data_IF_596682288573
#
_entry.id   IF_596682288573
#
_cell.length_a   1.000
_cell.length_b   1.000
_cell.length_c   1.000
_cell.angle_alpha   90.00
_cell.angle_beta   90.00
_cell.angle_gamma   90.00
#
_symmetry.space_group_name_H-M   'P 1'
#
loop_
_entity.id
_entity.type
_entity.pdbx_description
1 polymer ?
#
# COMPACT_ATOMS: atom_id res chain seq x y z
N UNK A 1 8.83 31.44 14.39
CA UNK A 1 8.83 30.69 12.88
C UNK A 1 8.27 29.12 13.35
N UNK A 2 8.80 28.09 13.97
CA UNK A 2 8.27 27.47 14.91
C UNK A 2 6.86 27.24 15.05
N UNK A 3 6.04 28.23 15.55
CA UNK A 3 4.65 27.68 15.77
C UNK A 3 3.94 27.73 15.07
N UNK A 4 4.09 28.31 13.79
CA UNK A 4 3.17 27.99 12.58
C UNK A 4 2.59 26.88 11.81
N UNK A 5 4.33 25.94 11.69
CA UNK A 5 3.90 24.48 11.25
C UNK A 5 2.88 23.74 12.31
N UNK A 6 3.26 23.63 13.67
CA UNK A 6 2.04 22.70 14.35
C UNK A 6 0.86 22.87 14.35
N UNK A 7 0.42 24.31 14.26
CA UNK A 7 -1.16 24.85 13.99
C UNK A 7 -1.58 24.37 12.63
N UNK A 8 -0.58 24.20 12.07
CA UNK A 8 -1.29 23.39 10.63
C UNK A 8 -1.15 22.79 10.21
N UNK A 9 -0.58 21.62 11.23
CA UNK A 9 -0.88 20.20 11.10
C UNK A 9 -2.43 19.92 12.17
N UNK A 10 -2.28 20.34 13.32
CA UNK A 10 -3.64 20.41 13.99
C UNK A 10 -5.06 20.89 13.18
N UNK A 11 -4.48 21.74 12.06
CA UNK A 11 -5.80 22.55 11.34
C UNK A 11 -5.82 21.03 10.07
N UNK A 12 -4.71 20.84 9.39
CA UNK A 12 -5.13 19.32 8.69
C UNK A 12 -5.04 18.23 9.25
N UNK A 13 -4.86 17.60 10.31
CA UNK A 13 -4.48 16.48 10.60
C UNK A 13 -6.46 16.28 10.75
N UNK A 14 -7.37 15.97 9.76
CA UNK A 14 -8.71 15.43 9.61
C UNK A 14 -8.62 14.73 11.43
N UNK A 15 -9.57 15.55 11.60
CA UNK A 15 -10.53 14.74 13.09
C UNK A 15 -10.91 13.60 12.46
N UNK A 16 -10.39 12.01 12.06
CA UNK A 16 -11.41 11.12 12.26
C UNK A 16 -12.51 10.96 13.44
N UNK A 17 -13.69 11.05 12.77
CA UNK A 17 -14.51 11.14 13.97
C UNK A 17 -14.66 9.52 14.36
N UNK A 18 -15.06 9.52 15.76
CA UNK A 18 -15.23 8.50 16.64
C UNK A 18 -15.49 6.87 15.24
N UNK A 19 -16.33 7.25 14.68
CA UNK A 19 -16.91 6.19 13.86
C UNK A 19 -16.58 5.69 12.80
N UNK A 20 -15.46 6.88 11.71
CA UNK A 20 -14.28 6.23 11.24
C UNK A 20 -13.30 6.03 11.52
N UNK A 21 -13.13 6.06 12.87
CA UNK A 21 -11.67 5.21 13.68
C UNK A 21 -12.41 3.93 13.94
N UNK A 22 -13.61 3.65 14.41
CA UNK A 22 -14.28 2.50 15.03
C UNK A 22 -14.21 1.65 13.85
N UNK A 23 -14.91 1.99 12.75
CA UNK A 23 -14.49 1.45 11.63
C UNK A 23 -13.37 0.67 10.28
N UNK A 24 -12.40 1.59 10.53
CA UNK A 24 -10.87 1.40 10.45
C UNK A 24 -10.68 -0.17 11.39
N UNK A 25 -10.90 0.38 13.12
CA UNK A 25 -10.63 -1.04 13.92
C UNK A 25 -11.31 -2.23 13.63
N UNK A 26 -12.75 -2.19 13.11
CA UNK A 26 -13.45 -3.18 12.88
C UNK A 26 -13.19 -4.02 11.19
N UNK A 27 -12.35 -2.61 10.68
CA UNK A 27 -11.98 -3.94 9.14
C UNK A 27 -10.36 -4.15 9.68
N UNK A 28 -9.56 -3.96 10.56
CA UNK A 28 -8.69 -4.40 11.03
C UNK A 28 -8.84 -5.33 11.71
N UNK A 29 -9.83 -5.70 12.27
CA UNK A 29 -10.11 -6.90 13.43
C UNK A 29 -10.53 -7.75 12.37
N UNK A 30 -10.72 -7.73 10.91
CA UNK A 30 -11.55 -8.68 9.95
C UNK A 30 -9.95 -9.75 9.33
N UNK A 31 -9.81 -10.68 9.64
CA UNK A 31 -9.06 -11.61 8.36
C UNK A 31 -9.18 -11.70 6.71
N UNK A 32 -7.85 -11.93 6.42
CA UNK A 32 -7.99 -11.57 4.55
C UNK A 32 -9.53 -12.11 4.14
N UNK A 33 -10.11 -13.29 5.04
CA UNK A 33 -11.35 -13.88 3.90
C UNK A 33 -12.77 -12.93 4.67
N UNK A 34 -12.57 -11.94 5.50
CA UNK A 34 -14.08 -10.79 6.18
C UNK A 34 -14.35 -11.58 7.25
N UNK A 35 -13.55 -12.73 7.94
CA UNK A 35 -14.10 -12.96 9.38
C UNK A 35 -13.98 -12.20 10.13
N UNK A 36 -14.40 -11.93 11.13
CA UNK A 36 -14.19 -11.53 12.98
C UNK A 36 -12.74 -12.62 13.05
N UNK A 37 -11.61 -11.81 13.44
CA UNK A 37 -10.51 -12.28 14.30
C UNK A 37 -10.31 -12.20 15.96
N UNK A 38 -10.37 -13.35 16.60
CA UNK A 38 -10.17 -13.31 17.78
C UNK A 38 -8.99 -12.82 17.92
N UNK A 39 -9.28 -12.30 19.33
CA UNK A 39 -7.73 -11.20 19.94
C UNK A 39 -6.72 -12.00 19.86
N UNK A 40 -6.82 -13.38 20.32
CA UNK A 40 -5.65 -13.73 19.38
C UNK A 40 -4.88 -13.38 18.55
N UNK A 41 -5.47 -13.69 17.71
CA UNK A 41 -5.05 -14.32 16.38
C UNK A 41 -5.17 -12.45 15.39
N UNK A 42 -5.49 -11.86 16.19
CA UNK A 42 -5.10 -9.75 15.73
C UNK A 42 -3.89 -10.00 16.43
N UNK A 43 -3.91 -10.21 17.86
CA UNK A 43 -2.39 -10.05 18.45
C UNK A 43 -1.27 -10.56 17.77
N UNK A 44 -1.49 -11.93 17.07
CA UNK A 44 -0.50 -12.36 16.05
C UNK A 44 -0.30 -11.83 15.05
N UNK A 45 -1.20 -11.42 14.47
CA UNK A 45 -1.47 -10.64 13.22
C UNK A 45 -0.81 -9.09 13.46
N UNK A 46 -0.84 -8.65 14.42
CA UNK A 46 -0.26 -7.15 14.62
C UNK A 46 0.97 -7.34 14.92
N UNK A 47 1.58 -8.44 15.79
CA UNK A 47 2.66 -9.09 16.01
C UNK A 47 3.76 -9.05 14.90
N UNK A 48 3.50 -9.91 13.43
CA UNK A 48 3.56 -10.69 12.59
C UNK A 48 4.08 -9.00 11.73
N UNK A 49 2.68 -8.06 11.81
CA UNK A 49 3.05 -6.86 10.97
C UNK A 49 4.21 -5.80 11.39
N UNK A 50 4.55 -6.01 13.05
CA UNK A 50 5.33 -4.78 14.06
C UNK A 50 6.32 -5.57 14.11
N UNK A 51 6.59 -6.66 14.34
CA UNK A 51 7.85 -7.37 14.81
C UNK A 51 8.76 -8.20 13.39
N UNK A 52 9.48 -7.54 13.33
CA UNK A 52 11.23 -7.55 13.08
C UNK A 52 11.97 -7.68 14.52
N UNK A 53 11.21 -7.93 15.31
CA UNK A 53 12.01 -7.92 16.61
C UNK A 53 11.31 -9.29 17.27
N UNK A 54 12.08 -10.10 17.36
CA UNK A 54 12.85 -11.86 17.34
C UNK A 54 11.57 -12.89 18.24
N UNK A 55 11.78 -13.93 17.97
CA UNK A 55 11.93 -14.65 18.92
C UNK A 55 12.83 -15.49 18.36
N UNK A 56 13.39 -16.47 18.96
CA UNK A 56 15.18 -16.94 18.67
C UNK A 56 15.03 -18.18 18.40
N UNK A 57 13.83 -19.09 18.24
CA UNK A 57 13.37 -20.17 17.13
C UNK A 57 12.04 -20.24 16.51
N UNK A 58 12.88 -19.67 15.12
CA UNK A 58 12.08 -20.23 13.99
C UNK A 58 12.94 -19.57 12.70
N UNK A 59 13.30 -21.05 12.27
CA UNK A 59 14.11 -21.16 11.03
C UNK A 59 14.76 -20.59 10.07
N UNK A 60 15.55 -19.73 10.05
CA UNK A 60 16.15 -18.61 9.19
C UNK A 60 15.52 -19.10 7.80
N UNK A 61 14.51 -19.02 7.39
CA UNK A 61 14.34 -19.11 6.07
C UNK A 61 15.07 -18.37 5.35
N UNK A 62 15.43 -18.96 4.21
CA UNK A 62 15.70 -17.94 3.16
C UNK A 62 15.31 -16.27 3.13
N UNK A 63 16.14 -15.27 3.07
CA UNK A 63 16.21 -13.89 2.83
C UNK A 63 14.99 -13.55 2.05
N UNK A 64 14.91 -14.51 0.43
CA UNK A 64 14.16 -13.60 -0.46
C UNK A 64 12.23 -14.30 0.03
N UNK A 65 12.86 -15.62 0.84
CA UNK A 65 11.08 -16.37 0.87
C UNK A 65 10.79 -15.37 2.25
N UNK A 66 11.42 -15.03 3.48
CA UNK A 66 10.56 -14.53 4.60
C UNK A 66 10.03 -12.87 3.70
N UNK A 67 11.13 -12.26 2.74
CA UNK A 67 10.45 -11.02 2.12
C UNK A 67 9.47 -11.02 1.34
N UNK A 68 9.40 -12.34 0.90
CA UNK A 68 7.79 -12.63 0.25
C UNK A 68 6.66 -12.44 0.66
N UNK A 69 7.34 -14.20 1.90
CA UNK A 69 6.07 -13.63 3.12
C UNK A 69 5.62 -12.26 3.59
N UNK A 70 6.14 -11.54 4.30
CA UNK A 70 6.14 -10.72 4.90
C UNK A 70 5.32 -9.57 3.32
N UNK A 71 5.87 -9.59 2.43
CA UNK A 71 5.08 -8.74 1.34
C UNK A 71 4.17 -9.55 0.99
N UNK A 72 3.41 -10.29 1.27
CA UNK A 72 2.14 -11.03 1.00
C UNK A 72 1.06 -10.58 2.22
N UNK A 73 1.80 -10.14 3.56
CA UNK A 73 0.83 -9.59 4.53
C UNK A 73 0.91 -7.89 4.75
N UNK A 74 1.81 -7.38 4.26
CA UNK A 74 1.94 -5.81 4.37
C UNK A 74 0.91 -5.24 3.74
N UNK A 75 0.85 -4.05 3.89
CA UNK A 75 -0.69 -2.82 2.68
C UNK A 75 -0.26 -3.32 1.51
N UNK A 76 -0.57 -3.34 0.43
CA UNK A 76 -0.29 -3.25 -1.31
C UNK A 76 0.73 -2.58 -1.54
N UNK A 77 1.64 -3.25 -1.61
CA UNK A 77 2.78 -2.18 -1.89
C UNK A 77 2.50 -1.24 -3.15
N UNK A 78 2.70 -0.34 -2.58
CA UNK A 78 2.49 0.73 -3.87
C UNK A 78 3.86 0.81 -4.71
N UNK A 79 3.81 0.50 -6.13
CA UNK A 79 5.04 0.58 -6.92
C UNK A 79 5.78 1.90 -7.01
N UNK A 80 7.16 1.89 -6.71
CA UNK A 80 8.19 3.57 -6.88
C UNK A 80 8.98 3.01 -7.79
N UNK A 81 8.83 2.25 -9.32
CA UNK A 81 9.57 2.29 -10.09
C UNK A 81 9.33 3.99 -10.72
N UNK A 82 10.96 4.71 -10.47
CA UNK A 82 11.10 5.85 -10.89
C UNK A 82 11.74 5.66 -12.36
N UNK A 83 10.88 6.52 -13.06
CA UNK A 83 10.41 6.33 -14.71
C UNK A 83 11.99 7.25 -15.07
N UNK A 84 12.60 6.17 -16.27
CA UNK A 84 13.54 6.86 -16.49
C UNK A 84 13.34 7.61 -17.94
N UNK A 85 14.31 8.39 -18.51
CA UNK A 85 13.85 8.67 -19.98
C UNK A 85 13.74 7.60 -21.16
N UNK A 86 12.58 7.60 -21.38
CA UNK A 86 11.82 6.73 -22.87
C UNK A 86 11.48 5.58 -22.17
N UNK A 87 10.91 5.76 -21.04
CA UNK A 87 10.28 4.53 -20.24
C UNK A 87 8.91 4.48 -20.71
N UNK A 88 8.25 3.19 -21.38
CA UNK A 88 6.51 3.43 -21.44
C UNK A 88 5.86 3.00 -20.15
N UNK A 89 4.85 4.13 -20.16
CA UNK A 89 3.95 4.46 -19.07
C UNK A 89 2.89 4.18 -19.98
N UNK A 90 1.62 3.55 -18.81
CA UNK A 90 0.19 3.22 -19.26
C UNK A 90 -0.63 4.40 -18.41
N UNK A 91 -1.70 4.82 -19.16
CA UNK A 91 -2.40 5.10 -18.82
C UNK A 91 -3.95 4.63 -19.15
N UNK A 92 -4.68 4.21 -17.58
CA UNK A 92 -5.88 3.87 -17.87
C UNK A 92 -7.00 4.65 -17.38
N UNK A 93 -8.03 5.34 -18.37
CA UNK A 93 -8.77 6.40 -18.20
C UNK A 93 -9.89 6.13 -16.74
N UNK A 94 -10.39 4.47 -16.99
CA UNK A 94 -11.02 3.98 -16.01
C UNK A 94 -10.31 3.85 -14.39
N UNK A 95 -9.15 3.55 -14.42
CA UNK A 95 -8.35 3.17 -12.84
C UNK A 95 -7.97 4.39 -12.23
N UNK A 96 -7.41 5.78 -13.02
CA UNK A 96 -7.01 6.67 -12.78
C UNK A 96 -7.94 7.33 -11.94
N UNK A 97 -6.79 7.94 -10.75
CA UNK A 97 -7.07 8.69 -10.28
C UNK A 97 -8.03 10.22 -10.43
N UNK A 98 -6.62 10.88 -11.41
CA UNK A 98 -6.65 12.00 -12.25
C UNK A 98 -5.74 11.89 -13.45
N UNK A 99 -5.95 12.89 -14.49
CA UNK A 99 -5.46 12.82 -15.76
C UNK A 99 -3.43 12.61 -16.14
N UNK A 100 -2.93 12.46 -14.43
CA UNK A 100 -1.84 12.61 -14.38
C UNK A 100 -1.05 11.18 -14.10
N UNK A 101 -2.03 10.13 -13.76
CA UNK A 101 -2.00 9.13 -12.59
C UNK A 101 -1.17 7.79 -13.83
N UNK A 102 0.14 7.28 -14.18
CA UNK A 102 0.24 6.18 -14.73
C UNK A 102 0.80 5.38 -14.11
N UNK A 103 1.02 4.12 -14.81
CA UNK A 103 1.50 2.99 -14.11
C UNK A 103 2.53 2.42 -15.45
N UNK A 104 3.75 1.80 -14.53
CA UNK A 104 4.75 1.34 -15.17
C UNK A 104 4.56 0.09 -16.12
N UNK A 105 5.40 -0.56 -16.81
CA UNK A 105 5.14 -1.23 -17.90
C UNK A 105 4.59 -2.83 -16.94
N UNK A 106 5.50 -3.11 -15.95
CA UNK A 106 5.41 -4.44 -15.35
C UNK A 106 4.11 -4.15 -14.42
N UNK A 107 3.23 -3.00 -14.02
CA UNK A 107 1.95 -2.64 -13.42
C UNK A 107 1.10 -2.86 -13.80
N UNK A 108 0.96 -2.34 -14.84
CA UNK A 108 0.30 -2.46 -16.51
C UNK A 108 -0.01 -3.99 -16.78
N UNK A 109 0.93 -5.02 -16.74
CA UNK A 109 0.42 -5.93 -17.09
C UNK A 109 0.71 -7.30 -15.93
N UNK A 110 0.92 -6.70 -14.48
CA UNK A 110 0.35 -7.24 -13.63
C UNK A 110 -1.11 -6.94 -13.26
N UNK A 111 -2.12 -5.91 -13.85
CA UNK A 111 -3.19 -5.82 -13.46
C UNK A 111 -3.97 -6.02 -14.85
N UNK A 112 -5.53 -5.74 -14.44
CA UNK A 112 -6.97 -6.20 -15.27
C UNK A 112 -7.08 -4.98 -15.99
N UNK A 113 -7.26 -4.83 -17.01
CA UNK A 113 -7.42 -3.50 -17.76
C UNK A 113 -8.52 -3.84 -19.15
N UNK A 114 -9.27 -5.09 -19.05
CA UNK A 114 -10.17 -5.50 -20.20
C UNK A 114 -11.44 -4.61 -19.69
N UNK A 115 -11.37 -4.31 -21.52
CA UNK A 115 -12.61 -3.29 -21.49
C UNK A 115 -12.58 -1.52 -20.97
N UNK A 116 -11.27 -1.40 -20.82
CA UNK A 116 -11.03 -0.09 -20.50
C UNK A 116 -10.08 0.71 -21.82
N UNK A 117 -10.20 2.11 -21.87
CA UNK A 117 -9.43 3.33 -22.58
C UNK A 117 -8.11 3.37 -21.89
N UNK A 118 -6.87 2.81 -22.81
CA UNK A 118 -6.03 2.71 -22.50
C UNK A 118 -5.06 3.13 -23.43
N UNK A 119 -4.10 4.08 -22.80
CA UNK A 119 -2.93 4.98 -23.60
C UNK A 119 -1.50 4.53 -23.26
N UNK A 120 -0.80 5.25 -23.82
CA UNK A 120 0.65 4.60 -23.69
C UNK A 120 1.50 6.26 -23.83
N UNK A 121 2.94 6.55 -23.49
CA UNK A 121 3.47 7.36 -23.89
C UNK A 121 4.82 7.12 -23.00
N UNK A 122 5.91 7.69 -23.56
CA UNK A 122 6.74 7.58 -23.57
C UNK A 122 7.54 8.84 -22.25
N UNK A 123 7.55 8.22 -20.87
CA UNK A 123 7.89 9.62 -19.56
C UNK A 123 9.45 9.99 -20.23
N UNK A 124 9.60 10.54 -19.60
CA UNK A 124 10.96 11.73 -19.17
C UNK A 124 11.58 11.92 -17.84
N UNK A 125 10.71 11.47 -16.76
CA UNK A 125 10.75 11.62 -15.40
C UNK A 125 9.37 11.12 -14.79
N UNK A 126 9.05 10.92 -13.75
CA UNK A 126 8.22 10.54 -12.65
C UNK A 126 7.97 9.28 -11.93
N UNK A 127 7.33 9.11 -11.69
CA UNK A 127 7.00 7.09 -11.11
C UNK A 127 5.70 6.59 -11.00
N UNK A 128 5.76 5.31 -10.65
CA UNK A 128 4.37 4.59 -10.64
C UNK A 128 3.59 4.55 -9.64
#
# INVERSE_FOLDING_TARGET
KKHRYIKRIMANGGRMNASKLAERIQRFMKNKDGKEMTEKEAHDYLVQQLFVLRSEEEQAKDPEEMMNYLGSFGPRKVCQYQFRTNDIVWMCKQCQRDETCVICNECYQASNHEGHDVYFYHSTVGGC
#
